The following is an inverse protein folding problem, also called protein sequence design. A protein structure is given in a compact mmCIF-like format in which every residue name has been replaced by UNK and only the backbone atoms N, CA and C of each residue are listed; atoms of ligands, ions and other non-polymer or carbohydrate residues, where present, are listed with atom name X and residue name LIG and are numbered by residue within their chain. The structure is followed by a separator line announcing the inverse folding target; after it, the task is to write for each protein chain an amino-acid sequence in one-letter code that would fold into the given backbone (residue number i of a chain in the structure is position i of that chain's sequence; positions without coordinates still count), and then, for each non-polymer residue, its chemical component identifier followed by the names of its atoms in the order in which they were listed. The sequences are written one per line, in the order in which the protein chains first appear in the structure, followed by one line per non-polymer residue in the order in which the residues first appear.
data_IF_977103015458
#
_entry.id   IF_977103015458
#
_cell.length_a   1.000
_cell.length_b   1.000
_cell.length_c   1.000
_cell.angle_alpha   90.00
_cell.angle_beta   90.00
_cell.angle_gamma   90.00
#
_symmetry.space_group_name_H-M   'P 1'
#
loop_
_entity.id
_entity.type
_entity.pdbx_description
1 polymer ?
#
# COMPACT_ATOMS: atom_id res chain seq x y z
N UNK A 1 -12.67 -43.88 19.99
CA UNK A 1 -11.09 -43.43 18.74
C UNK A 1 -10.90 -42.07 19.49
N UNK A 2 -9.91 -41.92 19.90
CA UNK A 2 -8.68 -41.18 20.29
C UNK A 2 -8.33 -40.38 18.50
N UNK A 3 -9.31 -38.87 18.40
CA UNK A 3 -8.32 -38.42 17.96
C UNK A 3 -7.06 -37.71 17.51
N UNK A 4 -6.37 -38.29 16.97
CA UNK A 4 -4.59 -37.80 16.89
C UNK A 4 -4.54 -36.48 17.15
N UNK A 5 -4.10 -36.08 18.36
CA UNK A 5 -3.71 -34.58 18.01
C UNK A 5 -2.61 -34.12 17.48
N UNK A 6 -2.92 -33.98 15.96
CA UNK A 6 -1.93 -32.98 14.92
C UNK A 6 -1.71 -31.74 15.40
N UNK A 7 -0.22 -31.94 15.60
CA UNK A 7 0.64 -31.27 16.04
C UNK A 7 0.25 -29.96 14.92
N UNK A 8 -0.28 -27.96 15.79
CA UNK A 8 -0.52 -27.67 14.35
C UNK A 8 0.90 -26.79 13.84
N UNK A 9 0.63 -26.81 12.81
CA UNK A 9 2.19 -26.71 11.58
C UNK A 9 2.26 -25.28 12.35
N UNK A 10 3.96 -25.37 12.50
CA UNK A 10 4.51 -23.91 12.41
C UNK A 10 3.90 -22.56 12.02
N UNK A 11 3.81 -21.76 12.66
CA UNK A 11 2.87 -20.97 12.14
C UNK A 11 3.20 -20.16 10.70
N UNK A 12 4.43 -20.45 10.24
CA UNK A 12 4.69 -19.84 8.76
C UNK A 12 4.00 -21.02 7.63
N UNK A 13 3.81 -22.16 8.12
CA UNK A 13 3.59 -23.01 6.98
C UNK A 13 1.93 -23.07 6.50
N UNK A 14 1.19 -22.44 7.70
CA UNK A 14 -0.08 -21.88 7.73
C UNK A 14 -0.47 -21.11 6.72
N UNK A 15 0.30 -20.16 6.54
CA UNK A 15 0.52 -18.89 5.59
C UNK A 15 0.85 -19.05 4.27
N UNK A 16 2.12 -20.00 4.18
CA UNK A 16 2.23 -20.50 2.90
C UNK A 16 1.46 -21.57 2.53
N UNK A 17 1.06 -22.24 3.16
CA UNK A 17 -0.11 -23.43 2.40
C UNK A 17 -1.18 -22.74 1.69
N UNK A 18 -1.78 -21.87 2.46
CA UNK A 18 -3.16 -20.98 2.23
C UNK A 18 -2.57 -20.08 0.67
N UNK A 19 -1.71 -19.90 0.67
CA UNK A 19 -0.97 -18.79 -0.41
C UNK A 19 -0.85 -19.69 -1.35
N UNK A 20 -0.11 -21.44 -1.40
CA UNK A 20 0.00 -22.12 -2.10
C UNK A 20 -1.46 -22.73 -2.69
N UNK A 21 -2.40 -22.74 -2.19
CA UNK A 21 -3.73 -23.01 -2.32
C UNK A 21 -4.47 -22.08 -3.20
N UNK A 22 -4.55 -20.90 -3.21
CA UNK A 22 -5.00 -19.36 -3.39
C UNK A 22 -4.50 -19.14 -4.62
N UNK A 23 -3.08 -18.97 -4.80
CA UNK A 23 -1.83 -18.37 -5.59
C UNK A 23 -0.85 -18.93 -6.01
N UNK A 24 -0.24 -20.53 -5.95
CA UNK A 24 0.81 -21.17 -6.45
C UNK A 24 2.27 -20.97 -5.88
N UNK A 25 2.07 -19.22 -6.07
CA UNK A 25 3.30 -19.02 -6.07
C UNK A 25 3.32 -17.68 -4.91
N UNK A 26 4.37 -16.83 -4.53
CA UNK A 26 4.63 -15.99 -3.68
C UNK A 26 4.64 -14.59 -4.98
N UNK A 27 5.21 -15.17 -6.06
CA UNK A 27 4.91 -14.12 -7.23
C UNK A 27 3.50 -13.26 -7.65
N UNK A 28 2.82 -14.63 -7.66
CA UNK A 28 1.52 -14.71 -8.32
C UNK A 28 0.69 -13.98 -6.98
N UNK A 29 0.56 -14.28 -5.71
CA UNK A 29 -0.11 -13.05 -4.52
C UNK A 29 0.52 -11.85 -4.83
N UNK A 30 2.15 -11.82 -4.40
CA UNK A 30 2.42 -9.97 -5.07
C UNK A 30 1.75 -9.62 -6.34
N UNK A 31 1.85 -10.32 -7.31
CA UNK A 31 1.03 -9.49 -8.43
C UNK A 31 -0.15 -9.31 -7.98
N UNK A 32 -1.48 -9.85 -7.33
CA UNK A 32 -2.75 -10.16 -7.56
C UNK A 32 -2.71 -8.73 -6.63
N UNK A 33 -1.71 -8.13 -5.56
CA UNK A 33 -1.74 -7.05 -4.67
C UNK A 33 -1.38 -6.03 -5.20
N UNK A 34 -0.62 -5.84 -6.42
CA UNK A 34 -0.80 -4.63 -7.64
C UNK A 34 0.53 -3.68 -6.96
N UNK A 35 1.59 -4.57 -6.12
CA UNK A 35 2.75 -3.77 -5.71
C UNK A 35 2.62 -2.83 -4.83
N UNK A 36 1.36 -3.01 -3.92
CA UNK A 36 1.17 -3.39 -2.16
C UNK A 36 2.23 -3.83 -1.44
N UNK A 37 2.23 -5.07 -2.19
CA UNK A 37 3.52 -6.20 -1.39
C UNK A 37 4.40 -6.25 -2.34
N UNK A 38 5.46 -6.49 -2.14
CA UNK A 38 6.97 -6.91 -2.16
C UNK A 38 7.35 -8.46 -1.87
N UNK A 39 8.11 -9.26 -2.84
CA UNK A 39 8.11 -10.97 -2.72
C UNK A 39 9.34 -10.75 -1.25
N UNK A 40 9.88 -9.71 -0.78
CA UNK A 40 10.71 -9.87 0.44
C UNK A 40 9.83 -9.88 1.66
N UNK A 41 8.72 -9.05 1.76
CA UNK A 41 8.17 -8.77 2.95
C UNK A 41 7.21 -9.97 3.36
N UNK A 42 6.59 -10.26 1.63
CA UNK A 42 5.98 -11.41 2.15
C UNK A 42 6.97 -12.85 2.60
N UNK A 43 8.05 -12.65 1.94
CA UNK A 43 8.69 -13.73 2.66
C UNK A 43 9.16 -13.73 4.35
N UNK A 44 9.37 -12.83 4.74
CA UNK A 44 9.88 -12.24 5.83
C UNK A 44 8.22 -12.85 7.18
N UNK A 45 7.61 -12.57 6.03
CA UNK A 45 5.65 -12.61 6.80
C UNK A 45 5.74 -14.38 6.98
N UNK A 46 6.26 -14.89 5.83
CA UNK A 46 5.75 -16.89 5.92
C UNK A 46 7.25 -17.46 6.57
N UNK A 47 7.84 -16.52 7.12
CA UNK A 47 9.62 -16.99 7.72
C UNK A 47 9.16 -16.74 9.20
N UNK A 48 7.80 -16.32 9.41
CA UNK A 48 7.70 -15.40 10.40
C UNK A 48 8.50 -14.82 11.16
N UNK A 49 9.29 -14.07 11.03
CA UNK A 49 10.19 -12.64 11.15
C UNK A 49 9.31 -12.17 12.34
N UNK A 50 10.05 -11.85 13.38
CA UNK A 50 9.28 -11.50 14.80
C UNK A 50 8.44 -10.16 14.22
N UNK A 51 8.39 -8.99 13.86
CA UNK A 51 7.89 -7.98 13.45
C UNK A 51 7.60 -7.54 12.31
N UNK A 52 6.16 -8.16 11.48
CA UNK A 52 6.14 -7.63 10.21
C UNK A 52 5.37 -6.51 10.24
N UNK A 53 5.51 -5.32 9.16
CA UNK A 53 4.67 -4.21 9.30
C UNK A 53 3.33 -4.45 9.31
N UNK A 54 2.46 -3.83 9.85
CA UNK A 54 0.73 -3.77 9.96
C UNK A 54 0.28 -3.81 9.04
N UNK A 55 0.73 -3.22 8.20
CA UNK A 55 0.21 -3.26 6.89
C UNK A 55 0.07 -3.92 5.50
N UNK A 56 0.94 -4.78 5.82
CA UNK A 56 2.04 -5.84 5.12
C UNK A 56 0.90 -7.03 5.48
N UNK A 57 0.82 -6.87 7.13
CA UNK A 57 -0.51 -8.54 7.07
C UNK A 57 -1.65 -8.07 6.70
N UNK A 58 -2.40 -7.10 6.58
CA UNK A 58 -3.78 -6.95 6.47
C UNK A 58 -3.07 -6.80 4.82
N UNK A 59 -2.62 -6.14 4.35
CA UNK A 59 -2.50 -6.43 2.76
C UNK A 59 -2.65 -7.77 2.15
N UNK A 60 -2.03 -9.08 2.94
CA UNK A 60 -1.77 -10.17 2.75
C UNK A 60 -3.16 -10.78 3.19
N UNK A 61 -3.66 -10.56 4.18
CA UNK A 61 -4.90 -11.06 5.16
C UNK A 61 -5.97 -10.85 4.30
N UNK A 62 -6.17 -9.92 3.53
CA UNK A 62 -7.28 -9.52 2.44
C UNK A 62 -6.85 -10.43 1.04
N UNK A 63 -5.88 -10.39 0.77
CA UNK A 63 -5.12 -11.31 -0.46
C UNK A 63 -5.78 -12.68 -0.25
N UNK A 64 -5.80 -13.14 0.77
CA UNK A 64 -5.58 -14.67 1.51
C UNK A 64 -7.33 -14.82 2.41
N UNK A 65 -8.29 -14.12 1.80
CA UNK A 65 -9.10 -13.35 2.36
C UNK A 65 -9.71 -14.40 3.55
N UNK A 66 -8.83 -13.74 4.48
CA UNK A 66 -9.16 -13.96 6.07
C UNK A 66 -8.74 -12.78 6.46
N UNK A 67 -9.68 -12.33 7.87
CA UNK A 67 -9.51 -10.92 8.52
C UNK A 67 -7.81 -11.08 9.14
N UNK A 68 -7.38 -9.87 9.21
CA UNK A 68 -6.20 -9.29 9.68
C UNK A 68 -6.18 -10.22 11.50
N UNK A 69 -7.25 -10.29 11.61
CA UNK A 69 -6.68 -10.67 13.52
C UNK A 69 -6.83 -12.12 13.33
N UNK A 70 -7.63 -13.67 12.57
CA UNK A 70 -7.51 -14.27 12.03
C UNK A 70 -5.78 -14.67 11.94
N UNK A 71 -5.01 -13.92 10.94
CA UNK A 71 -3.55 -13.90 10.87
C UNK A 71 -2.80 -13.23 11.71
N UNK A 72 -3.25 -12.48 12.56
CA UNK A 72 -1.97 -12.17 13.43
C UNK A 72 -2.35 -13.54 14.47
N UNK A 73 -3.24 -14.17 14.80
CA UNK A 73 -3.76 -15.43 15.38
C UNK A 73 -2.97 -16.17 14.82
N UNK A 74 -2.74 -16.63 13.83
CA UNK A 74 -2.44 -18.31 12.98
C UNK A 74 -0.57 -17.42 13.13
N UNK A 75 -0.02 -16.49 12.71
CA UNK A 75 1.08 -16.30 12.90
C UNK A 75 1.63 -15.75 14.22
N UNK A 76 1.12 -16.23 14.96
CA UNK A 76 1.24 -15.80 16.66
C UNK A 76 2.43 -14.48 17.22
N UNK A 77 1.49 -13.45 15.80
CA UNK A 77 2.14 -12.16 15.90
C UNK A 77 1.64 -11.64 17.22
N UNK A 78 2.50 -10.48 17.85
CA UNK A 78 1.89 -9.89 19.27
C UNK A 78 0.29 -9.13 18.58
N UNK A 79 -0.26 -9.67 19.25
CA UNK A 79 -1.78 -8.83 18.76
C UNK A 79 -1.76 -7.28 19.55
N UNK A 80 -0.71 -6.83 20.47
CA UNK A 80 -0.34 -6.15 21.38
C UNK A 80 -0.99 -5.06 20.05
N UNK A 81 -0.45 -5.03 19.28
CA UNK A 81 -0.23 -3.39 18.04
C UNK A 81 -1.65 -3.53 17.84
N UNK A 82 -2.34 -4.34 17.31
CA UNK A 82 -3.72 -4.39 16.90
C UNK A 82 -4.65 -3.59 18.33
N UNK A 83 -3.70 -4.56 19.19
CA UNK A 83 -5.23 -4.14 20.74
C UNK A 83 -4.94 -2.64 20.82
N UNK A 84 -3.26 -2.04 21.11
CA UNK A 84 -3.41 -0.97 21.50
C UNK A 84 -4.16 -0.05 20.31
N UNK A 85 -4.53 -0.25 19.00
CA UNK A 85 -4.96 0.81 18.14
C UNK A 85 -6.24 0.71 18.41
N UNK A 86 -6.75 -1.00 18.69
CA UNK A 86 -8.49 -1.06 18.85
C UNK A 86 -8.96 -0.47 20.54
N UNK A 87 -7.54 -0.28 21.48
CA UNK A 87 -8.17 0.62 22.47
C UNK A 87 -7.79 2.08 22.40
N UNK A 88 -7.08 2.22 21.26
CA UNK A 88 -7.25 3.98 20.90
C UNK A 88 -8.53 4.15 20.06
N UNK A 89 -9.30 3.23 19.48
CA UNK A 89 -10.46 3.64 18.73
C UNK A 89 -11.59 3.36 19.39
N UNK A 90 -11.55 2.58 20.42
CA UNK A 90 -12.89 2.03 21.60
C UNK A 90 -12.59 3.37 22.45
N UNK A 91 -11.60 4.38 22.55
CA UNK A 91 -12.18 5.45 22.95
C UNK A 91 -12.76 6.65 22.38
N UNK A 92 -13.01 6.39 21.02
CA UNK A 92 -13.31 7.76 20.19
C UNK A 92 -14.74 7.13 20.61
N UNK A 93 -15.53 8.57 20.55
CA UNK A 93 -17.15 8.50 20.89
C UNK A 93 -17.51 8.36 19.44
N UNK A 94 -18.58 7.35 19.11
CA UNK A 94 -19.09 7.16 17.28
C UNK A 94 -19.41 7.60 16.81
N UNK A 95 -19.61 9.44 17.05
CA UNK A 95 -19.40 10.71 16.21
C UNK A 95 -17.78 10.62 15.78
N UNK A 96 -17.14 10.41 16.24
CA UNK A 96 -15.85 10.64 15.93
C UNK A 96 -14.88 9.13 15.19
N UNK A 97 -15.98 8.48 15.74
CA UNK A 97 -15.16 7.15 14.48
C UNK A 97 -15.97 7.59 12.94
N UNK A 98 -17.17 7.66 13.16
CA UNK A 98 -18.42 8.33 12.00
C UNK A 98 -17.70 9.62 11.01
N UNK A 99 -17.26 10.39 11.75
CA UNK A 99 -16.32 11.38 11.34
C UNK A 99 -14.81 10.99 10.51
N UNK A 100 -13.93 10.05 11.33
CA UNK A 100 -13.18 9.51 10.48
C UNK A 100 -13.72 8.50 9.96
N UNK A 101 -14.64 7.85 9.74
CA UNK A 101 -14.70 6.61 8.44
C UNK A 101 -15.35 7.87 7.27
N UNK A 102 -16.08 8.80 7.55
CA UNK A 102 -16.65 9.47 6.23
C UNK A 102 -15.60 10.57 5.99
N UNK A 103 -14.61 10.77 7.03
CA UNK A 103 -13.81 11.79 6.25
C UNK A 103 -13.17 10.99 5.21
N UNK A 104 -12.71 9.60 5.37
CA UNK A 104 -11.32 8.62 4.77
C UNK A 104 -12.46 8.05 3.23
N UNK A 105 -13.77 7.83 3.47
CA UNK A 105 -14.75 7.39 2.35
C UNK A 105 -15.03 8.96 1.41
N UNK A 106 -14.94 10.27 1.92
CA UNK A 106 -14.61 11.66 1.07
C UNK A 106 -13.34 11.48 0.53
N UNK A 107 -12.39 11.33 0.85
CA UNK A 107 -10.88 11.54 0.69
C UNK A 107 -11.15 10.15 -0.34
N UNK A 108 -11.63 9.38 -0.05
CA UNK A 108 -11.64 8.02 -1.26
C UNK A 108 -12.75 8.10 -2.89
N UNK A 109 -13.50 9.03 -2.07
CA UNK A 109 -14.39 9.73 -3.00
C UNK A 109 -14.16 10.67 -4.09
N UNK A 110 -13.11 11.58 -3.57
CA UNK A 110 -12.62 12.86 -4.31
C UNK A 110 -11.47 12.31 -5.39
N UNK A 111 -10.75 11.25 -4.54
CA UNK A 111 -9.55 10.57 -5.39
C UNK A 111 -9.86 10.11 -6.98
N UNK A 112 -11.45 9.21 -6.40
CA UNK A 112 -11.82 8.74 -7.87
C UNK A 112 -12.59 9.48 -8.54
N UNK A 113 -13.38 10.76 -8.30
CA UNK A 113 -14.49 11.93 -8.70
C UNK A 113 -12.99 12.74 -10.17
N UNK A 114 -12.24 12.70 -9.20
CA UNK A 114 -11.07 13.81 -10.09
C UNK A 114 -10.45 12.89 -11.44
N UNK A 115 -10.33 11.61 -10.92
CA UNK A 115 -10.19 11.04 -11.64
C UNK A 115 -10.78 10.69 -13.67
N UNK A 116 -12.50 10.79 -13.09
CA UNK A 116 -12.85 11.30 -14.59
C UNK A 116 -13.68 10.08 -14.92
N UNK A 117 -13.66 8.75 -14.01
CA UNK A 117 -14.19 7.52 -14.42
C UNK A 117 -15.89 7.43 -13.93
N UNK A 118 -16.72 6.46 -14.94
CA UNK A 118 -18.01 6.45 -14.71
C UNK A 118 -17.85 5.57 -13.39
N UNK A 119 -19.36 5.36 -12.58
CA UNK A 119 -19.30 4.79 -11.53
C UNK A 119 -20.00 2.61 -11.72
N UNK A 120 -20.71 2.78 -13.34
CA UNK A 120 -20.85 1.35 -13.66
C UNK A 120 -19.66 0.28 -13.69
N UNK A 121 -18.50 0.58 -14.05
CA UNK A 121 -17.55 -0.06 -14.36
C UNK A 121 -16.24 -0.01 -13.34
N UNK A 122 -16.72 -0.67 -12.01
CA UNK A 122 -15.56 -0.09 -11.10
C UNK A 122 -15.14 -1.55 -11.52
N UNK A 123 -14.17 -2.07 -12.21
CA UNK A 123 -12.79 -2.22 -11.71
C UNK A 123 -11.50 -1.58 -12.80
N UNK A 124 -11.27 -0.66 -12.73
CA UNK A 124 -9.99 0.46 -13.12
C UNK A 124 -8.69 -0.20 -12.42
N UNK A 125 -8.45 -1.08 -11.78
CA UNK A 125 -7.15 -1.41 -11.28
C UNK A 125 -6.97 -2.71 -12.07
N UNK A 126 -7.96 -3.10 -13.15
CA UNK A 126 -6.92 -4.07 -14.23
C UNK A 126 -6.49 -3.55 -15.35
N UNK A 127 -6.74 -2.19 -15.42
CA UNK A 127 -5.75 -1.74 -17.22
C UNK A 127 -5.08 -0.53 -16.61
N UNK A 128 -4.11 -0.90 -15.63
CA UNK A 128 -3.36 0.11 -14.88
C UNK A 128 -2.00 -0.74 -15.17
N UNK A 129 -1.68 -2.01 -16.01
CA UNK A 129 -0.54 -3.13 -15.80
C UNK A 129 0.25 -2.76 -16.70
N UNK A 130 0.09 -1.90 -17.27
CA UNK A 130 0.66 -1.85 -18.75
C UNK A 130 1.15 -0.44 -19.62
N UNK A 131 0.94 0.41 -19.38
CA UNK A 131 1.83 1.92 -19.42
C UNK A 131 2.87 1.99 -19.12
N UNK A 132 3.73 1.80 -20.13
CA UNK A 132 5.45 1.89 -19.77
C UNK A 132 6.01 3.26 -19.38
N UNK A 133 6.24 2.85 -17.94
CA UNK A 133 7.31 4.42 -17.04
C UNK A 133 8.40 4.57 -18.00
N UNK A 134 8.44 4.00 -19.37
CA UNK A 134 9.76 4.76 -20.40
C UNK A 134 10.01 6.28 -20.27
N UNK A 135 9.09 7.07 -19.80
CA UNK A 135 9.62 8.11 -20.25
C UNK A 135 9.99 9.06 -18.74
N UNK A 136 9.74 8.03 -17.82
CA UNK A 136 9.76 8.99 -16.28
C UNK A 136 11.12 9.41 -15.92
N UNK A 137 11.71 8.78 -15.92
CA UNK A 137 13.17 9.09 -15.68
C UNK A 137 13.75 10.14 -16.85
N UNK A 138 13.49 10.55 -18.08
CA UNK A 138 14.13 11.47 -18.58
C UNK A 138 13.06 12.68 -18.49
N UNK A 139 12.14 12.63 -17.91
CA UNK A 139 10.68 13.87 -17.23
C UNK A 139 11.03 14.15 -15.93
N UNK A 140 11.67 13.55 -15.07
CA UNK A 140 12.15 13.48 -13.61
C UNK A 140 13.90 14.46 -14.01
N UNK A 141 14.83 13.94 -14.79
CA UNK A 141 15.91 14.74 -15.12
C UNK A 141 15.24 15.92 -16.06
N UNK A 142 14.47 16.45 -16.90
CA UNK A 142 14.41 17.54 -17.44
C UNK A 142 13.76 18.30 -16.01
N UNK A 143 12.82 18.17 -15.18
CA UNK A 143 12.00 19.23 -14.42
C UNK A 143 13.14 18.93 -13.62
N UNK A 144 14.04 18.49 -12.72
CA UNK A 144 15.28 18.59 -11.81
C UNK A 144 16.06 19.93 -12.22
N UNK A 145 16.53 19.74 -13.88
CA UNK A 145 17.57 20.91 -14.60
C UNK A 145 17.03 21.76 -14.36
N UNK A 146 15.66 22.02 -14.96
CA UNK A 146 14.89 23.27 -15.13
C UNK A 146 14.73 23.93 -13.45
N UNK A 147 14.96 23.59 -12.60
CA UNK A 147 14.73 23.82 -11.13
C UNK A 147 16.25 24.37 -10.79
N UNK A 148 17.57 24.00 -11.59
CA UNK A 148 19.12 23.75 -11.16
C UNK A 148 19.44 23.30 -10.14
N UNK A 149 18.79 21.83 -10.18
CA UNK A 149 18.89 21.32 -9.40
C UNK A 149 20.20 20.19 -9.80
N UNK A 150 21.09 19.95 -9.24
CA UNK A 150 21.74 18.69 -9.40
C UNK A 150 21.11 16.81 -8.76
N UNK A 151 21.50 15.71 -8.58
CA UNK A 151 20.91 14.83 -8.45
C UNK A 151 21.27 14.55 -6.90
N UNK A 152 21.95 15.25 -5.98
CA UNK A 152 22.73 15.10 -4.61
C UNK A 152 21.49 16.12 -4.13
N UNK A 153 21.25 17.11 -4.52
CA UNK A 153 20.17 18.00 -4.26
C UNK A 153 18.58 17.69 -4.41
N UNK A 154 18.05 16.72 -5.67
CA UNK A 154 16.66 15.65 -5.45
C UNK A 154 16.52 15.04 -4.74
N UNK A 155 18.24 14.35 -4.59
CA UNK A 155 18.02 13.19 -3.31
C UNK A 155 17.63 14.11 -1.71
N UNK A 156 18.38 15.38 -1.54
CA UNK A 156 17.79 16.03 -0.23
C UNK A 156 16.64 16.87 -0.26
N UNK A 157 16.06 16.87 -1.46
CA UNK A 157 14.75 17.20 -1.59
C UNK A 157 13.52 15.74 -1.13
N UNK A 158 14.14 14.74 -1.55
CA UNK A 158 13.52 13.79 -1.66
C UNK A 158 13.36 13.05 -0.45
N UNK A 159 14.26 13.19 0.19
CA UNK A 159 14.63 12.98 1.68
C UNK A 159 14.88 11.47 2.21
N UNK A 160 14.39 10.59 1.32
CA UNK A 160 14.90 9.32 1.91
C UNK A 160 15.55 8.50 0.05
N UNK A 161 15.41 9.24 -1.00
CA UNK A 161 15.88 8.49 -2.23
C UNK A 161 17.29 8.67 -2.51
N UNK A 162 18.18 8.11 -2.50
CA UNK A 162 19.83 8.30 -3.00
C UNK A 162 19.88 8.62 -4.28
N UNK A 163 21.22 9.34 -3.89
CA UNK A 163 21.11 9.84 -5.71
C UNK A 163 21.68 8.87 -6.45
N UNK A 164 22.31 7.42 -6.53
CA UNK A 164 22.34 6.42 -7.34
C UNK A 164 21.10 5.51 -7.66
N UNK A 165 20.07 5.67 -6.57
CA UNK A 165 18.49 5.78 -7.55
C UNK A 165 18.38 5.94 -8.12
N UNK A 166 18.12 8.02 -8.12
CA UNK A 166 18.09 8.82 -9.26
C UNK A 166 18.78 8.82 -10.24
N UNK A 167 19.96 8.46 -10.17
CA UNK A 167 20.94 8.32 -10.85
C UNK A 167 20.15 7.58 -12.29
N UNK A 168 20.26 5.91 -11.91
CA UNK A 168 20.12 4.90 -12.22
C UNK A 168 18.30 5.00 -13.05
N UNK A 169 17.53 5.85 -12.79
CA UNK A 169 15.94 6.01 -13.17
C UNK A 169 16.05 6.85 -13.96
N UNK A 170 16.52 8.06 -13.76
CA UNK A 170 16.84 8.85 -15.19
C UNK A 170 17.52 8.38 -16.16
N UNK A 171 18.93 7.43 -16.22
CA UNK A 171 18.66 6.79 -17.24
C UNK A 171 18.20 5.81 -18.21
N UNK A 172 17.14 5.70 -17.16
CA UNK A 172 16.02 4.40 -17.83
C UNK A 172 16.67 3.00 -17.52
N UNK A 173 18.17 3.02 -16.59
CA UNK A 173 18.46 1.57 -16.09
C UNK A 173 17.56 0.82 -15.40
N UNK A 174 16.18 1.70 -14.36
CA UNK A 174 15.00 1.68 -13.95
C UNK A 174 13.86 2.01 -14.63
N UNK A 175 13.72 0.94 -15.68
CA UNK A 175 11.97 1.43 -16.13
C UNK A 175 10.68 1.08 -15.19
N UNK A 176 10.81 1.02 -14.11
CA UNK A 176 9.81 1.13 -13.84
C UNK A 176 9.64 0.83 -11.86
N UNK A 177 10.07 2.21 -11.45
CA UNK A 177 10.42 2.51 -10.50
C UNK A 177 9.09 1.88 -9.52
N UNK A 178 9.20 2.26 -8.11
CA UNK A 178 8.16 1.43 -7.48
C UNK A 178 6.84 2.96 -7.28
N UNK A 179 6.10 2.78 -7.15
CA UNK A 179 4.66 4.16 -6.92
C UNK A 179 5.30 4.88 -5.84
N UNK A 180 5.82 4.18 -4.89
CA UNK A 180 6.38 5.31 -3.55
C UNK A 180 7.58 6.16 -4.30
N UNK A 181 8.74 5.19 -4.89
CA UNK A 181 9.90 6.18 -4.99
C UNK A 181 9.20 7.14 -6.26
N UNK A 182 8.40 6.85 -7.28
CA UNK A 182 7.98 7.80 -8.15
C UNK A 182 7.41 9.16 -7.50
N UNK A 183 6.25 8.68 -6.92
CA UNK A 183 5.45 9.60 -6.39
C UNK A 183 6.73 10.86 -5.43
N UNK A 184 7.49 10.01 -4.76
CA UNK A 184 8.34 10.82 -3.66
C UNK A 184 9.15 11.76 -4.69
N UNK A 185 9.77 11.66 -6.01
CA UNK A 185 10.63 12.11 -6.45
C UNK A 185 9.91 13.15 -7.28
N UNK A 186 8.69 13.13 -7.96
CA UNK A 186 8.13 13.54 -8.39
C UNK A 186 7.73 14.96 -7.33
N UNK A 187 7.18 14.51 -6.11
CA UNK A 187 6.44 15.82 -5.73
C UNK A 187 7.93 16.66 -4.45
N UNK A 188 8.97 15.72 -4.84
CA UNK A 188 10.56 16.81 -5.06
C UNK A 188 10.66 17.96 -5.46
N UNK A 189 10.02 17.39 -6.83
CA UNK A 189 10.58 18.57 -7.86
C UNK A 189 9.40 19.53 -7.91
N UNK A 190 8.15 19.38 -8.05
CA UNK A 190 7.34 20.27 -7.94
C UNK A 190 6.55 20.36 -6.95
N UNK A 191 5.84 19.91 -5.47
CA UNK A 191 5.05 19.80 -4.58
C UNK A 191 3.84 19.37 -5.10
N UNK A 192 3.11 19.56 -6.54
CA UNK A 192 2.23 19.32 -7.17
C UNK A 192 2.36 17.35 -7.28
N UNK A 193 1.41 16.72 -7.08
CA UNK A 193 1.82 15.48 -7.31
C UNK A 193 1.56 15.18 -8.91
N UNK A 194 0.93 16.71 -9.68
CA UNK A 194 0.14 16.57 -11.01
C UNK A 194 1.36 15.82 -11.89
N UNK A 195 2.66 16.58 -11.65
CA UNK A 195 3.76 16.53 -12.32
C UNK A 195 4.04 14.70 -12.65
N UNK A 196 3.67 14.15 -11.35
CA UNK A 196 4.55 12.76 -11.52
C UNK A 196 2.81 12.13 -12.63
N UNK A 197 1.76 12.24 -11.80
CA UNK A 197 0.73 11.73 -12.68
C UNK A 197 0.25 12.17 -14.30
N UNK A 198 0.83 13.31 -14.57
CA UNK A 198 0.93 14.14 -15.86
C UNK A 198 2.49 13.33 -17.06
N UNK A 199 3.16 12.81 -16.26
CA UNK A 199 4.53 12.18 -16.90
C UNK A 199 4.16 10.81 -17.24
N UNK A 200 3.77 10.16 -16.19
CA UNK A 200 2.71 8.86 -16.11
C UNK A 200 1.73 8.38 -16.72
N UNK A 201 1.29 8.81 -17.64
CA UNK A 201 -0.29 9.90 -18.23
C UNK A 201 -1.31 9.70 -17.86
N UNK A 202 -1.76 9.69 -16.28
CA UNK A 202 -2.51 9.96 -15.59
C UNK A 202 -3.41 11.31 -15.74
N UNK A 203 -4.77 11.74 -15.64
CA UNK A 203 -5.30 13.20 -15.37
C UNK A 203 -5.19 13.29 -13.86
N UNK A 204 -4.70 14.88 -13.91
CA UNK A 204 -5.10 15.59 -12.68
C UNK A 204 -4.50 15.53 -11.23
N UNK A 205 -4.47 16.65 -11.10
CA UNK A 205 -4.13 17.69 -9.52
C UNK A 205 -3.82 16.10 -8.58
N UNK A 206 -2.65 16.36 -7.39
CA UNK A 206 -2.35 15.90 -5.79
C UNK A 206 -1.93 16.93 -5.44
N UNK A 207 -2.73 16.83 -3.78
CA UNK A 207 -2.75 18.21 -3.39
C UNK A 207 -1.74 17.34 -1.68
N UNK A 208 -0.98 18.41 -0.57
CA UNK A 208 -0.18 17.44 0.67
C UNK A 208 -1.42 16.98 1.38
N UNK A 209 -2.66 17.30 0.99
CA UNK A 209 -3.92 16.43 1.79
C UNK A 209 -3.77 14.67 1.64
N UNK A 210 -3.38 14.65 0.56
CA UNK A 210 -3.16 13.03 -0.32
C UNK A 210 -2.49 11.98 0.66
N UNK A 211 -1.31 12.66 1.30
CA UNK A 211 -0.18 11.81 2.26
C UNK A 211 -1.03 11.64 3.76
N UNK A 212 -1.71 12.45 4.04
CA UNK A 212 -2.98 11.80 4.99
C UNK A 212 -3.76 10.77 4.58
N UNK A 213 -4.18 11.09 3.50
CA UNK A 213 -5.53 10.62 2.59
C UNK A 213 -4.98 8.53 2.55
N UNK A 214 -3.51 8.31 1.94
CA UNK A 214 -3.47 7.06 1.94
C UNK A 214 -3.23 6.58 3.44
N UNK A 215 -2.53 7.31 4.04
CA UNK A 215 -2.77 6.81 5.84
C UNK A 215 -3.94 6.69 6.19
N UNK A 216 -4.98 7.31 5.92
CA UNK A 216 -6.50 7.22 6.58
C UNK A 216 -6.85 5.99 5.65
N UNK A 217 -6.59 6.08 4.83
CA UNK A 217 -7.36 5.07 3.52
C UNK A 217 -7.03 3.75 4.11
N UNK A 218 -5.51 3.62 4.55
CA UNK A 218 -5.15 2.53 5.48
C UNK A 218 -5.51 1.99 6.25
N UNK A 219 -5.85 2.75 7.19
CA UNK A 219 -6.66 2.81 8.57
C UNK A 219 -7.77 2.53 8.39
N UNK A 220 -8.93 3.52 7.33
CA UNK A 220 -10.04 2.61 7.13
C UNK A 220 -10.03 1.46 6.86
N UNK A 221 -9.38 0.37 5.57
CA UNK A 221 -8.99 -0.63 5.35
C UNK A 221 -8.76 -1.45 6.91
N UNK A 222 -8.31 -0.92 7.63
CA UNK A 222 -8.08 -1.60 9.04
C UNK A 222 -9.40 -1.69 10.00
N UNK A 223 -9.90 -0.53 9.73
CA UNK A 223 -11.35 0.04 10.39
C UNK A 223 -12.70 -0.79 9.72
N UNK A 224 -12.70 -1.19 8.70
CA UNK A 224 -14.06 -1.56 7.57
C UNK A 224 -14.17 -3.49 8.31
N UNK A 225 -13.64 -3.86 8.81
CA UNK A 225 -13.93 -5.23 9.44
C UNK A 225 -14.24 -4.78 11.68
N UNK A 226 -13.75 -3.96 11.88
CA UNK A 226 -13.94 -3.41 13.15
C UNK A 226 -15.68 -2.82 13.29
N UNK A 227 -16.20 -2.51 12.07
CA UNK A 227 -17.30 -1.53 12.24
C UNK A 227 -17.96 -2.64 11.88
N UNK A 228 -18.23 -3.45 10.79
CA UNK A 228 -19.27 -4.61 10.43
C UNK A 228 -19.66 -4.82 11.44
N UNK A 229 -18.95 -5.68 12.50
CA UNK A 229 -19.36 -5.89 13.92
C UNK A 229 -20.41 -4.83 14.57
N UNK A 230 -20.20 -3.99 14.70
CA UNK A 230 -20.67 -2.86 15.56
C UNK A 230 -22.22 -2.77 14.54
N UNK A 231 -22.44 -2.61 13.45
CA UNK A 231 -23.88 -2.48 12.95
C UNK A 231 -24.89 -4.32 13.06
N UNK A 232 -24.35 -5.06 13.93
CA UNK A 232 -25.35 -6.08 14.20
C UNK A 232 -25.63 -6.31 15.79
N UNK A 233 -25.45 -4.93 16.55
CA UNK A 233 -25.93 -4.79 18.05
C UNK A 233 -27.39 -4.44 18.07
#
# INVERSE_FOLDING_TARGET
MERAYVQPPESGDWLRDRRIKLYGSQQNLVASVNGFLNTMDLSRLENAQKRPRIGTVAIVAYALRVTPEEMFQQLKLPVRTLQHKHEQLEKLSDRELREKRDRGLELWRQFTVEAGEPRDELDPFYRLEHRTFSNFGAALKKRREELGWNQPELARQSGHIGKNLISRIERGDITEPTVYTAAHLAYACDRAMSFSFKVLGYPVYVSPHQKELVQEILNIYFMLPLMEEYEFI
#
